data_IF_700980466973
#
_entry.id   IF_700980466973
#
_cell.length_a   1.000
_cell.length_b   1.000
_cell.length_c   1.000
_cell.angle_alpha   90.00
_cell.angle_beta   90.00
_cell.angle_gamma   90.00
#
_symmetry.space_group_name_H-M   'P 1'
#
loop_
_entity.id
_entity.type
_entity.pdbx_description
1 polymer ?
#
# COMPACT_ATOMS: atom_id res chain seq x y z
N UNK A 1 -21.14 29.72 12.05
CA UNK A 1 -20.99 30.90 11.06
C UNK A 1 -22.20 32.05 10.70
N UNK A 2 -22.01 33.06 10.66
CA UNK A 2 -23.17 33.55 10.93
C UNK A 2 -23.91 34.15 9.98
N UNK A 3 -23.15 33.52 8.11
CA UNK A 3 -23.64 33.99 7.19
C UNK A 3 -24.22 32.56 6.26
N UNK A 4 -23.61 31.51 7.22
CA UNK A 4 -23.59 30.27 6.28
C UNK A 4 -25.16 29.69 5.40
N UNK A 5 -25.66 29.61 4.56
CA UNK A 5 -26.65 28.94 4.01
C UNK A 5 -26.07 27.42 3.68
N UNK A 6 -27.24 26.93 4.62
CA UNK A 6 -26.70 25.09 4.22
C UNK A 6 -27.99 24.67 3.15
N UNK A 7 -27.17 23.65 2.25
CA UNK A 7 -27.93 23.59 1.10
C UNK A 7 -27.76 21.99 1.14
N UNK A 8 -29.27 20.97 0.92
CA UNK A 8 -29.19 19.96 0.89
C UNK A 8 -29.28 19.66 -0.38
N UNK A 9 -28.39 18.77 -1.01
CA UNK A 9 -28.55 18.05 -2.14
C UNK A 9 -29.77 16.99 -1.52
N UNK A 10 -30.38 16.82 -2.49
CA UNK A 10 -31.86 15.10 -2.34
C UNK A 10 -30.15 14.47 -3.65
N UNK A 11 -30.51 13.38 -2.87
CA UNK A 11 -29.71 12.03 -3.68
C UNK A 11 -28.42 11.86 -3.56
N UNK A 12 -27.58 13.20 -2.88
CA UNK A 12 -25.82 13.27 -2.55
C UNK A 12 -25.24 12.17 -1.41
N UNK A 13 -24.13 11.45 -1.84
CA UNK A 13 -23.27 11.06 -0.81
C UNK A 13 -22.50 11.90 0.27
N UNK A 14 -22.11 11.15 1.05
CA UNK A 14 -21.02 12.13 2.25
C UNK A 14 -19.85 12.80 1.45
N UNK A 15 -19.45 12.50 0.03
CA UNK A 15 -18.69 13.10 -0.88
C UNK A 15 -19.31 14.00 -1.96
N UNK A 16 -20.21 14.83 -1.35
CA UNK A 16 -20.92 15.04 -2.72
C UNK A 16 -20.30 16.08 -3.63
N UNK A 17 -19.05 16.65 -2.76
CA UNK A 17 -18.04 17.55 -3.85
C UNK A 17 -17.76 17.19 -5.08
N UNK A 18 -17.53 15.36 -5.48
CA UNK A 18 -16.74 14.63 -5.72
C UNK A 18 -17.62 14.00 -6.67
N UNK A 19 -18.98 14.01 -6.84
CA UNK A 19 -19.89 13.15 -7.20
C UNK A 19 -20.00 13.22 -8.55
N UNK A 20 -20.09 12.76 -10.16
CA UNK A 20 -20.58 12.79 -11.50
C UNK A 20 -22.10 13.50 -11.05
N UNK A 21 -22.21 15.24 -11.46
CA UNK A 21 -23.21 15.47 -11.68
C UNK A 21 -23.18 16.72 -10.90
N UNK A 22 -22.32 17.29 -9.90
CA UNK A 22 -22.83 17.98 -8.73
C UNK A 22 -21.56 19.14 -9.25
N UNK A 23 -22.18 20.33 -10.18
CA UNK A 23 -21.54 21.51 -10.44
C UNK A 23 -21.29 22.12 -9.90
N UNK A 24 -20.15 22.28 -8.84
CA UNK A 24 -19.86 23.09 -7.40
C UNK A 24 -19.84 24.55 -7.98
N UNK A 25 -19.71 25.08 -9.24
CA UNK A 25 -19.13 26.12 -9.82
C UNK A 25 -20.58 27.04 -9.70
N UNK A 26 -21.65 26.10 -10.74
CA UNK A 26 -23.08 26.20 -10.55
C UNK A 26 -23.61 26.54 -9.34
N UNK A 27 -23.32 25.79 -8.18
CA UNK A 27 -23.72 25.82 -6.90
C UNK A 27 -23.29 26.78 -6.20
N UNK A 28 -21.83 27.38 -6.14
CA UNK A 28 -21.55 28.33 -5.87
C UNK A 28 -21.92 29.86 -6.13
N UNK A 29 -22.17 30.08 -7.64
CA UNK A 29 -22.75 31.00 -8.46
C UNK A 29 -24.28 31.21 -7.74
N UNK A 30 -24.95 30.28 -7.85
CA UNK A 30 -26.36 29.98 -7.41
C UNK A 30 -26.42 30.78 -5.81
N UNK A 31 -25.79 30.61 -4.73
CA UNK A 31 -25.93 30.92 -3.82
C UNK A 31 -24.98 32.72 -3.48
N UNK A 32 -24.70 33.25 -4.56
CA UNK A 32 -24.16 34.23 -4.66
C UNK A 32 -22.40 33.98 -3.88
N UNK A 33 -21.77 33.00 -4.12
CA UNK A 33 -20.61 32.79 -3.04
C UNK A 33 -19.58 33.36 -4.36
N UNK A 34 -19.52 33.27 -5.72
CA UNK A 34 -18.96 33.59 -6.44
C UNK A 34 -19.73 34.75 -7.28
N UNK A 35 -19.06 35.94 -7.53
CA UNK A 35 -19.81 36.85 -8.72
C UNK A 35 -20.09 36.21 -9.73
N UNK A 36 -21.02 36.70 -10.15
CA UNK A 36 -21.66 36.49 -11.64
C UNK A 36 -20.63 37.16 -12.74
N UNK A 37 -20.47 36.50 -13.60
CA UNK A 37 -19.45 37.18 -14.47
C UNK A 37 -20.53 37.83 -15.63
N UNK A 38 -20.32 39.57 -15.46
CA UNK A 38 -21.25 39.94 -16.67
C UNK A 38 -20.11 39.74 -17.82
N UNK A 39 -21.18 39.13 -19.05
CA UNK A 39 -20.13 38.92 -19.96
C UNK A 39 -20.07 40.39 -20.80
N UNK A 40 -18.82 40.05 -21.15
CA UNK A 40 -18.03 41.96 -22.57
C UNK A 40 -18.71 41.42 -23.75
N UNK A 41 -19.58 42.55 -23.53
CA UNK A 41 -19.71 43.17 -24.90
C UNK A 41 -18.78 43.80 -25.71
N UNK A 42 -18.61 43.53 -26.91
CA UNK A 42 -17.42 44.49 -27.17
C UNK A 42 -17.92 46.07 -27.43
N UNK A 43 -17.77 47.34 -27.08
CA UNK A 43 -17.23 47.89 -28.16
C UNK A 43 -16.11 49.25 -27.57
N UNK A 44 -15.38 50.16 -28.20
CA UNK A 44 -14.69 50.81 -28.66
C UNK A 44 -14.49 51.98 -27.68
N UNK A 45 -13.11 52.15 -27.55
CA UNK A 45 -12.50 53.49 -26.93
C UNK A 45 -12.18 53.93 -25.64
N UNK A 46 -11.11 54.08 -25.87
CA UNK A 46 -10.55 55.50 -24.55
C UNK A 46 -9.52 55.05 -23.71
N UNK A 47 -8.38 55.47 -23.67
CA UNK A 47 -7.84 55.95 -22.76
C UNK A 47 -7.10 55.51 -21.62
N UNK A 48 -5.79 55.26 -21.42
CA UNK A 48 -4.72 55.48 -20.82
C UNK A 48 -4.70 55.07 -19.40
N UNK A 49 -3.85 54.45 -18.86
CA UNK A 49 -2.92 54.30 -17.75
C UNK A 49 -3.24 54.08 -16.48
N UNK A 50 -2.21 53.12 -15.83
CA UNK A 50 -2.17 52.85 -14.92
C UNK A 50 -1.76 51.58 -14.01
N UNK A 51 -1.28 50.80 -14.09
CA UNK A 51 -1.31 49.99 -12.34
C UNK A 51 -2.00 47.94 -12.06
N UNK A 52 -1.51 47.60 -12.71
CA UNK A 52 -2.06 45.87 -12.39
C UNK A 52 -0.75 45.13 -11.88
N UNK A 53 -0.78 45.00 -10.88
CA UNK A 53 -0.06 44.05 -10.04
C UNK A 53 0.26 42.73 -10.62
N UNK A 54 0.85 41.88 -11.42
CA UNK A 54 0.69 40.40 -12.55
C UNK A 54 -0.11 39.47 -11.38
N UNK A 55 -0.64 38.95 -12.17
CA UNK A 55 -0.76 37.95 -11.86
C UNK A 55 0.26 36.82 -11.78
N UNK A 56 0.35 36.41 -10.55
CA UNK A 56 1.19 34.89 -10.11
C UNK A 56 0.88 33.73 -11.14
N UNK A 57 1.21 33.74 -12.49
CA UNK A 57 1.37 31.96 -12.92
C UNK A 57 1.70 31.26 -12.08
N UNK A 58 1.20 30.15 -12.15
CA UNK A 58 1.81 28.90 -11.68
C UNK A 58 2.80 28.40 -12.10
N UNK A 59 3.96 29.01 -11.60
CA UNK A 59 5.15 28.58 -11.86
C UNK A 59 5.51 27.36 -10.65
N UNK A 60 5.81 26.19 -11.79
CA UNK A 60 6.66 24.98 -11.22
C UNK A 60 7.63 25.11 -10.23
N UNK A 61 7.79 25.13 -9.42
CA UNK A 61 9.31 25.85 -8.42
C UNK A 61 10.20 24.26 -8.86
N UNK A 62 10.80 24.62 -9.41
CA UNK A 62 11.74 23.41 -10.09
C UNK A 62 13.67 24.01 -8.88
N UNK A 63 13.05 23.88 -7.53
CA UNK A 63 14.37 24.68 -6.99
C UNK A 63 13.76 24.56 -5.24
N UNK A 64 14.25 23.63 -4.76
CA UNK A 64 15.00 23.20 -3.66
C UNK A 64 15.39 21.78 -3.04
N UNK A 65 16.92 21.34 -3.30
CA UNK A 65 17.68 20.73 -2.74
C UNK A 65 17.96 21.13 -2.19
N UNK A 66 17.24 20.97 -0.46
CA UNK A 66 17.66 21.38 0.63
C UNK A 66 16.93 20.61 1.98
N UNK A 67 17.93 20.30 3.05
CA UNK A 67 17.10 19.56 4.31
C UNK A 67 16.31 18.82 4.70
N UNK A 68 16.12 17.40 4.30
CA UNK A 68 15.97 16.19 5.48
C UNK A 68 14.86 16.24 5.30
N UNK A 69 13.67 16.57 5.13
CA UNK A 69 12.10 16.84 5.41
C UNK A 69 11.45 17.26 3.80
N UNK A 70 10.72 16.07 3.63
CA UNK A 70 9.95 15.90 2.80
C UNK A 70 8.41 17.12 2.30
N UNK A 71 8.14 17.35 1.37
CA UNK A 71 6.71 17.53 1.06
C UNK A 71 5.44 17.12 2.57
N UNK A 72 5.73 16.38 2.88
CA UNK A 72 4.42 15.61 3.93
C UNK A 72 5.33 16.05 4.57
N UNK A 73 6.12 16.39 5.40
CA UNK A 73 6.77 16.75 6.91
C UNK A 73 7.26 15.61 7.49
N UNK A 74 7.58 14.43 6.55
CA UNK A 74 8.15 13.36 7.19
C UNK A 74 9.30 13.25 6.38
N UNK A 75 10.43 13.17 7.77
CA UNK A 75 11.88 12.64 7.20
C UNK A 75 12.10 11.56 6.63
N UNK A 76 13.07 10.93 6.38
CA UNK A 76 13.32 9.64 5.99
C UNK A 76 14.05 9.51 7.56
N UNK A 77 13.60 7.56 7.42
CA UNK A 77 14.11 6.70 8.30
C UNK A 77 15.70 6.80 8.22
N UNK A 78 16.49 7.04 9.50
CA UNK A 78 18.47 7.31 9.79
C UNK A 78 18.86 5.73 9.47
N UNK A 79 19.91 5.89 8.87
CA UNK A 79 20.92 4.43 8.98
C UNK A 79 20.23 4.02 10.39
N UNK A 80 20.54 4.43 11.09
CA UNK A 80 20.83 4.11 12.35
C UNK A 80 19.00 3.15 12.98
N UNK A 81 17.96 3.66 12.53
CA UNK A 81 17.10 3.52 12.83
C UNK A 81 16.62 1.87 11.84
N UNK A 82 16.82 1.80 10.97
CA UNK A 82 17.16 0.75 10.07
C UNK A 82 18.11 -0.30 10.46
N UNK A 83 19.26 -0.28 11.06
CA UNK A 83 20.48 -0.96 11.45
C UNK A 83 19.54 -1.86 12.93
N UNK A 84 18.89 -0.61 13.75
CA UNK A 84 17.75 -1.33 14.79
C UNK A 84 16.97 -2.26 14.60
N UNK A 85 15.93 -1.80 13.37
CA UNK A 85 15.33 -2.81 12.49
C UNK A 85 15.56 -4.03 12.81
N UNK A 86 16.83 -4.08 11.42
CA UNK A 86 17.63 -5.58 11.16
C UNK A 86 17.88 -6.32 12.29
N UNK A 87 18.20 -5.53 13.72
CA UNK A 87 18.33 -6.20 14.65
C UNK A 87 17.04 -7.01 15.20
N UNK A 88 16.24 -6.11 15.40
CA UNK A 88 14.73 -6.12 16.06
C UNK A 88 13.93 -7.26 15.39
N UNK A 89 14.38 -7.41 14.00
CA UNK A 89 13.45 -8.32 13.12
C UNK A 89 14.47 -9.87 12.32
N UNK A 90 15.80 -9.76 13.28
CA UNK A 90 16.74 -10.81 12.97
C UNK A 90 16.08 -12.48 13.28
N UNK A 91 16.03 -12.05 14.98
CA UNK A 91 15.21 -14.06 14.80
C UNK A 91 13.87 -14.45 13.95
N UNK A 92 12.63 -13.20 13.39
CA UNK A 92 11.88 -13.46 12.91
C UNK A 92 12.60 -13.57 11.57
N UNK A 93 13.64 -13.26 10.80
CA UNK A 93 14.24 -13.52 9.37
C UNK A 93 14.54 -15.03 9.48
N UNK A 94 15.32 -15.39 10.40
CA UNK A 94 15.89 -16.48 10.62
C UNK A 94 14.68 -17.57 10.68
N UNK A 95 13.84 -17.14 11.18
CA UNK A 95 13.08 -17.81 11.52
C UNK A 95 12.18 -18.50 10.37
N UNK A 96 11.43 -17.25 9.60
CA UNK A 96 10.79 -17.45 8.54
C UNK A 96 11.43 -17.16 6.90
N UNK A 97 12.90 -16.79 7.26
CA UNK A 97 13.88 -17.11 5.90
C UNK A 97 12.88 -16.79 4.67
N UNK A 98 12.93 -15.58 4.47
CA UNK A 98 11.92 -15.02 3.09
C UNK A 98 12.59 -14.62 2.03
N UNK A 99 11.88 -15.64 1.10
CA UNK A 99 12.47 -15.49 -0.02
C UNK A 99 11.75 -14.50 -0.68
N UNK A 100 13.13 -13.55 -1.98
CA UNK A 100 13.25 -12.33 -2.86
C UNK A 100 13.01 -13.20 -4.08
N UNK A 101 11.73 -13.37 -5.22
CA UNK A 101 12.52 -13.37 -6.89
C UNK A 101 11.83 -12.64 -7.51
N UNK A 102 12.72 -12.39 -8.68
CA UNK A 102 12.82 -10.71 -9.52
C UNK A 102 13.38 -9.87 -9.03
N UNK A 103 13.83 -9.96 -8.31
CA UNK A 103 14.59 -8.30 -7.14
C UNK A 103 15.36 -7.59 -8.44
N UNK A 104 15.59 -8.24 -9.81
CA UNK A 104 16.26 -7.36 -10.71
C UNK A 104 15.22 -6.47 -11.80
N UNK A 105 13.51 -7.00 -11.52
CA UNK A 105 12.97 -5.58 -11.69
C UNK A 105 12.37 -4.74 -11.08
N UNK A 106 13.13 -4.40 -10.03
CA UNK A 106 13.18 -3.21 -9.44
C UNK A 106 14.26 -2.33 -9.53
N UNK A 107 13.90 -1.02 -10.51
CA UNK A 107 15.12 -0.19 -10.46
C UNK A 107 15.89 0.14 -9.49
N UNK A 108 17.06 -0.03 -8.98
CA UNK A 108 18.13 -0.29 -8.50
C UNK A 108 19.11 0.96 -8.77
N UNK A 109 19.26 2.06 -7.94
CA UNK A 109 20.94 2.53 -7.96
C UNK A 109 21.54 2.00 -8.70
N UNK A 110 21.84 2.43 -9.90
CA UNK A 110 23.38 1.55 -10.90
C UNK A 110 22.48 0.91 -12.43
N UNK A 111 21.41 0.68 -12.28
CA UNK A 111 20.41 0.15 -13.39
C UNK A 111 20.72 0.94 -14.62
N UNK A 112 19.88 1.08 -15.56
CA UNK A 112 19.93 1.79 -17.07
C UNK A 112 19.57 3.29 -16.24
N UNK A 113 20.43 4.19 -16.97
CA UNK A 113 20.33 5.66 -16.45
C UNK A 113 19.36 5.97 -16.43
N UNK A 114 18.09 5.76 -17.97
CA UNK A 114 16.50 6.27 -17.68
C UNK A 114 15.87 5.81 -16.87
N UNK A 115 15.29 4.75 -16.38
CA UNK A 115 15.11 3.56 -14.98
C UNK A 115 15.24 4.54 -13.79
N UNK A 116 16.42 4.87 -13.32
CA UNK A 116 16.63 5.61 -12.12
C UNK A 116 16.44 7.18 -12.49
N UNK A 117 15.62 7.95 -13.26
CA UNK A 117 15.51 9.13 -13.13
C UNK A 117 13.88 8.89 -13.36
N UNK A 118 13.10 7.97 -13.22
CA UNK A 118 11.51 7.60 -13.32
C UNK A 118 11.03 7.33 -11.70
N UNK A 119 10.05 7.79 -11.28
CA UNK A 119 9.77 7.26 -10.11
C UNK A 119 9.21 5.95 -9.95
N UNK A 120 9.20 5.52 -9.13
CA UNK A 120 9.11 3.88 -8.83
C UNK A 120 7.76 3.05 -7.91
N UNK A 121 6.62 3.18 -7.86
CA UNK A 121 5.66 2.66 -7.43
C UNK A 121 5.46 0.74 -7.46
N UNK A 122 6.06 0.41 -6.03
CA UNK A 122 5.95 -0.95 -5.92
C UNK A 122 4.16 -1.12 -5.43
N UNK A 123 3.67 -2.04 -6.00
CA UNK A 123 2.06 -1.89 -5.47
C UNK A 123 1.78 -3.74 -5.79
N UNK A 124 1.42 -4.34 -4.36
CA UNK A 124 1.28 -5.67 -3.87
C UNK A 124 0.35 -5.96 -3.35
N UNK A 125 -0.38 -6.97 -3.12
CA UNK A 125 -1.23 -8.20 -2.08
C UNK A 125 -0.98 -7.40 -1.04
N UNK A 126 -1.94 -6.90 0.05
CA UNK A 126 -1.75 -6.90 1.32
C UNK A 126 -2.00 -8.47 2.28
N UNK A 127 -1.34 -9.06 3.31
CA UNK A 127 -1.55 -9.96 3.95
C UNK A 127 -2.43 -10.03 5.40
N UNK A 128 -2.91 -10.87 5.89
CA UNK A 128 -3.43 -10.71 7.10
C UNK A 128 -2.46 -9.37 8.45
N UNK A 129 -3.08 -8.89 8.73
CA UNK A 129 -2.77 -8.27 9.60
C UNK A 129 -1.71 -7.01 9.40
N UNK A 130 -0.87 -7.71 8.41
CA UNK A 130 0.18 -6.67 8.34
C UNK A 130 1.47 -6.20 8.99
N UNK A 131 1.39 -6.91 10.01
CA UNK A 131 2.66 -7.23 10.87
C UNK A 131 3.37 -8.09 10.50
N UNK A 132 3.07 -9.06 9.98
CA UNK A 132 4.13 -10.44 10.26
C UNK A 132 4.84 -10.13 8.85
N UNK A 133 4.59 -10.22 7.34
CA UNK A 133 5.49 -10.24 6.61
C UNK A 133 5.74 -8.48 6.14
N UNK A 134 5.82 -7.40 6.41
CA UNK A 134 5.33 -5.85 5.93
C UNK A 134 6.82 -5.19 6.29
N UNK A 135 7.21 -5.91 7.75
CA UNK A 135 8.46 -5.30 8.46
C UNK A 135 9.44 -5.97 7.59
N UNK A 136 9.19 -7.20 7.89
CA UNK A 136 10.17 -8.41 6.76
C UNK A 136 11.14 -7.66 5.31
N UNK A 137 9.63 -7.45 4.55
CA UNK A 137 9.63 -6.65 2.98
C UNK A 137 10.29 -5.58 3.04
N UNK A 138 10.24 -4.27 3.88
CA UNK A 138 10.48 -3.00 4.10
C UNK A 138 12.01 -2.93 4.15
N UNK A 139 12.49 -3.82 5.39
CA UNK A 139 14.11 -4.47 5.72
C UNK A 139 14.55 -4.84 4.52
N UNK A 140 14.08 -5.87 3.78
CA UNK A 140 14.82 -6.42 2.84
C UNK A 140 14.83 -5.81 1.28
N UNK A 141 13.84 -4.70 1.46
CA UNK A 141 13.87 -3.89 -0.33
C UNK A 141 15.16 -2.76 0.59
N UNK A 142 15.32 -2.10 1.91
CA UNK A 142 16.35 -1.55 2.54
C UNK A 142 17.48 -1.83 2.28
N UNK A 143 17.44 -3.53 2.69
CA UNK A 143 19.06 -4.14 2.24
C UNK A 143 19.59 -3.94 0.85
N UNK A 144 19.10 -3.71 0.27
CA UNK A 144 19.07 -3.96 -1.64
C UNK A 144 19.17 -2.29 -2.08
N UNK A 145 19.22 -1.05 -1.00
CA UNK A 145 18.99 0.13 -1.19
C UNK A 145 18.00 0.63 -1.54
N UNK A 146 16.89 0.26 -1.78
CA UNK A 146 15.23 0.38 -2.01
C UNK A 146 14.94 1.29 -0.57
N UNK A 147 15.25 2.96 -0.66
CA UNK A 147 13.94 3.45 0.44
C UNK A 147 12.62 3.54 0.18
N UNK A 148 11.86 2.16 0.14
CA UNK A 148 10.12 2.51 0.24
C UNK A 148 9.83 3.81 0.79
N UNK A 149 8.89 4.30 0.42
CA UNK A 149 8.37 5.05 0.96
C UNK A 149 6.60 4.79 1.36
N UNK A 150 6.28 3.95 2.54
CA UNK A 150 4.72 3.21 2.69
C UNK A 150 3.34 4.08 2.87
N UNK A 151 2.66 3.98 1.80
CA UNK A 151 1.34 4.96 2.58
C UNK A 151 0.37 3.87 3.14
N UNK A 152 -0.13 4.49 4.32
CA UNK A 152 -0.55 3.91 5.40
C UNK A 152 -1.79 4.40 5.52
N UNK A 153 -3.07 3.64 6.62
CA UNK A 153 -3.87 4.34 6.79
C UNK A 153 -3.92 5.51 7.61
N UNK A 154 -4.47 6.40 6.69
CA UNK A 154 -4.64 7.70 7.88
C UNK A 154 -5.34 7.40 9.24
N UNK A 155 -5.71 5.96 9.68
CA UNK A 155 -6.25 6.00 11.06
C UNK A 155 -4.86 5.68 11.82
N UNK A 156 -3.64 5.49 11.60
CA UNK A 156 -2.98 5.67 12.08
C UNK A 156 -2.28 6.11 12.71
N UNK A 157 -2.20 7.78 12.25
CA UNK A 157 -1.95 9.26 12.63
C UNK A 157 -2.51 9.72 13.83
N UNK A 158 -4.00 8.70 13.67
CA UNK A 158 -4.69 9.13 15.06
C UNK A 158 -4.26 8.68 16.39
N UNK A 159 -3.30 7.63 16.27
CA UNK A 159 -3.17 7.22 17.44
C UNK A 159 -1.18 7.06 17.38
N UNK A 160 -0.26 6.87 18.79
CA UNK A 160 1.11 6.39 18.43
C UNK A 160 1.44 6.08 17.26
N UNK A 161 0.94 4.76 17.15
CA UNK A 161 1.44 3.80 15.88
C UNK A 161 1.79 5.08 14.28
N UNK A 162 1.27 5.94 14.77
CA UNK A 162 1.91 7.52 13.07
C UNK A 162 3.03 7.50 13.70
N UNK A 163 3.55 7.89 14.61
CA UNK A 163 4.71 8.06 15.08
C UNK A 163 6.05 6.98 14.44
N UNK A 164 5.38 5.48 14.93
CA UNK A 164 6.35 4.59 14.26
C UNK A 164 6.18 4.23 12.97
N UNK A 165 4.80 4.09 12.28
CA UNK A 165 5.39 4.22 10.59
C UNK A 165 6.04 5.28 9.99
N UNK A 166 5.84 7.00 10.61
CA UNK A 166 7.15 7.65 10.34
C UNK A 166 8.39 7.46 10.60
N UNK A 167 8.44 7.08 11.75
CA UNK A 167 10.25 6.65 11.92
C UNK A 167 10.32 5.68 10.93
N UNK A 168 9.88 5.07 9.72
CA UNK A 168 10.13 4.27 8.53
C UNK A 168 9.86 4.81 7.56
N UNK A 169 9.39 6.15 7.10
CA UNK A 169 9.12 6.97 6.11
C UNK A 169 7.78 6.87 5.72
N UNK A 170 6.56 6.01 6.19
CA UNK A 170 5.47 6.12 5.67
C UNK A 170 4.81 7.13 5.81
N UNK A 171 3.93 7.54 5.05
CA UNK A 171 2.88 8.51 5.26
C UNK A 171 1.37 8.45 5.21
N UNK A 172 0.35 9.15 5.21
CA UNK A 172 -0.77 8.80 5.37
C UNK A 172 -1.27 8.82 3.91
N UNK A 173 -2.21 7.36 3.58
CA UNK A 173 -2.49 7.11 1.89
C UNK A 173 -3.34 8.07 1.61
N UNK A 174 -2.51 9.04 0.47
CA UNK A 174 -3.94 9.45 -0.23
C UNK A 174 -3.61 10.33 -1.37
N UNK A 175 -4.38 10.63 -2.67
CA UNK A 175 -3.49 10.72 -3.82
C UNK A 175 -2.73 11.91 -3.66
N UNK A 176 -2.84 12.79 -2.90
CA UNK A 176 -1.90 13.94 -2.90
C UNK A 176 0.01 13.85 -2.71
N UNK A 177 -0.53 13.27 -1.28
CA UNK A 177 0.69 12.71 -0.90
C UNK A 177 1.52 11.44 -1.60
N UNK A 178 0.71 10.80 -2.47
CA UNK A 178 1.41 9.19 -3.63
C UNK A 178 1.64 10.57 -4.41
N UNK A 179 1.26 11.44 -5.03
CA UNK A 179 1.65 11.91 -6.29
C UNK A 179 2.92 13.25 -5.97
N UNK A 180 2.66 13.43 -4.51
CA UNK A 180 3.96 14.36 -4.03
C UNK A 180 5.32 13.43 -3.78
N UNK A 181 5.13 12.12 -3.23
CA UNK A 181 6.21 11.36 -3.39
C UNK A 181 6.63 10.74 -4.73
N UNK A 182 6.11 10.71 -5.49
CA UNK A 182 6.60 10.45 -7.18
C UNK A 182 7.46 11.51 -7.56
N UNK A 183 6.46 12.39 -7.79
CA UNK A 183 6.85 13.75 -8.35
C UNK A 183 8.64 14.07 -7.85
N UNK A 184 8.72 13.44 -7.10
CA UNK A 184 10.37 13.22 -6.19
C UNK A 184 10.97 12.29 -6.41
N UNK A 185 10.66 11.48 -7.49
CA UNK A 185 11.47 10.06 -7.65
C UNK A 185 11.76 9.41 -6.80
N UNK A 186 10.89 9.19 -5.64
CA UNK A 186 10.30 8.77 -4.61
C UNK A 186 10.22 6.76 -4.89
N UNK A 187 10.81 6.17 -4.17
CA UNK A 187 10.09 4.62 -4.10
C UNK A 187 8.92 4.70 -3.61
N UNK A 188 7.67 4.58 -4.18
CA UNK A 188 6.65 4.11 -3.47
C UNK A 188 6.17 2.85 -3.05
N UNK A 189 5.67 2.41 -1.62
CA UNK A 189 5.14 1.22 -1.77
C UNK A 189 3.39 1.43 -1.27
N UNK A 190 2.43 0.69 -2.20
CA UNK A 190 1.30 0.60 -1.94
C UNK A 190 0.14 -0.53 -1.44
N UNK A 191 -0.16 -1.29 -0.72
CA UNK A 191 -1.31 -1.93 -1.44
C UNK A 191 -2.98 -1.30 -0.76
N UNK A 192 -3.03 -1.29 -2.29
CA UNK A 192 -4.04 -0.94 -2.78
C UNK A 192 -5.73 -1.20 -2.17
N UNK A 193 -5.89 -2.40 -1.55
CA UNK A 193 -7.03 -2.77 -0.69
C UNK A 193 -6.76 -2.91 0.60
N UNK A 194 -5.70 -1.65 1.16
CA UNK A 194 -5.52 -1.45 2.47
C UNK A 194 -6.08 -2.14 3.81
N UNK A 195 -7.19 -1.30 4.66
CA UNK A 195 -7.17 -1.82 5.68
C UNK A 195 -8.34 -3.25 5.52
N UNK A 196 -8.78 -3.31 4.32
CA UNK A 196 -9.97 -4.31 3.96
C UNK A 196 -9.35 -5.63 3.44
N UNK A 197 -7.86 -5.72 3.06
CA UNK A 197 -6.92 -6.83 2.82
C UNK A 197 -5.96 -7.46 4.22
N UNK A 198 -5.78 -6.44 5.61
CA UNK A 198 -5.59 -6.99 6.24
C UNK A 198 -6.64 -7.57 7.57
N UNK A 199 -7.54 -7.33 7.15
CA UNK A 199 -8.61 -7.28 8.18
C UNK A 199 -9.65 -8.46 6.67
N UNK A 200 -9.09 -9.50 6.34
CA UNK A 200 -10.00 -10.76 5.75
C UNK A 200 -10.42 -11.52 6.17
N UNK A 201 -11.74 -12.02 5.80
CA UNK A 201 -12.23 -13.22 6.32
C UNK A 201 -12.09 -14.19 6.03
N UNK A 202 -12.59 -15.29 6.60
CA UNK A 202 -12.62 -16.83 6.17
C UNK A 202 -12.91 -16.92 4.99
N UNK A 203 -11.85 -17.77 4.09
CA UNK A 203 -11.83 -17.99 3.27
C UNK A 203 -11.51 -16.92 1.79
N UNK A 204 -10.90 -16.03 2.24
CA UNK A 204 -10.73 -14.49 1.71
C UNK A 204 -9.15 -14.73 1.41
N UNK A 205 -8.25 -15.52 1.60
CA UNK A 205 -6.74 -15.96 1.68
C UNK A 205 -6.22 -15.39 0.14
N UNK A 206 -5.54 -14.40 0.32
CA UNK A 206 -4.63 -13.65 -0.75
C UNK A 206 -5.76 -13.24 -1.87
N UNK A 207 -7.07 -13.20 -1.71
CA UNK A 207 -8.15 -12.22 -2.67
C UNK A 207 -7.68 -10.76 -2.66
N UNK A 208 -7.54 -10.09 -3.74
CA UNK A 208 -7.51 -8.58 -3.76
C UNK A 208 -8.44 -7.99 -3.51
N UNK A 209 -8.65 -6.74 -2.45
CA UNK A 209 -9.86 -5.69 -2.32
C UNK A 209 -9.74 -4.52 -2.71
N UNK A 210 -9.24 -4.34 -4.14
CA UNK A 210 -8.80 -2.74 -4.34
C UNK A 210 -10.44 -2.05 -4.99
N UNK A 211 -10.15 -1.04 -5.16
CA UNK A 211 -11.36 -0.25 -5.48
C UNK A 211 -11.31 -0.70 -6.98
N UNK A 212 -12.73 -0.31 -7.65
CA UNK A 212 -13.30 -0.41 -9.25
C UNK A 212 -12.68 1.11 -9.84
N UNK A 213 -12.09 1.65 -8.87
CA UNK A 213 -11.39 2.89 -9.76
C UNK A 213 -9.68 2.43 -10.16
N UNK A 214 -9.42 3.05 -11.50
CA UNK A 214 -8.22 2.96 -11.56
C UNK A 214 -7.10 4.09 -11.47
N UNK A 215 -7.86 4.82 -10.15
CA UNK A 215 -6.62 6.01 -9.84
C UNK A 215 -5.32 6.15 -9.43
N UNK A 216 -5.40 4.80 -8.87
CA UNK A 216 -3.90 4.23 -8.70
C UNK A 216 -3.18 4.22 -9.96
N UNK A 217 -3.26 3.82 -11.23
CA UNK A 217 -2.46 3.74 -11.99
C UNK A 217 -2.46 5.17 -12.77
N UNK A 218 -3.64 6.14 -12.98
CA UNK A 218 -4.13 7.62 -13.07
C UNK A 218 -3.26 8.60 -12.13
N UNK A 219 -2.60 8.44 -10.75
CA UNK A 219 -1.90 8.78 -10.74
C UNK A 219 -0.30 9.08 -10.93
N UNK A 220 0.06 7.42 -10.59
CA UNK A 220 1.27 6.68 -11.43
C UNK A 220 1.35 6.92 -12.91
N UNK A 221 0.61 7.45 -14.01
CA UNK A 221 0.84 7.84 -14.98
C UNK A 221 1.27 9.40 -15.13
N UNK A 222 0.40 10.14 -14.09
CA UNK A 222 0.98 11.58 -14.08
C UNK A 222 2.30 12.26 -13.71
N UNK A 223 2.68 11.14 -12.57
CA UNK A 223 3.81 11.44 -12.17
C UNK A 223 4.68 11.09 -13.18
N UNK A 224 4.78 10.00 -14.42
CA UNK A 224 5.75 9.45 -15.15
C UNK A 224 6.13 7.87 -14.45
N UNK A 225 5.43 7.61 -13.39
CA UNK A 225 6.08 6.38 -12.56
C UNK A 225 6.25 4.94 -13.24
N UNK A 226 7.05 3.89 -13.31
CA UNK A 226 7.08 2.44 -13.19
C UNK A 226 5.95 1.97 -12.07
N UNK A 227 5.16 1.51 -12.48
CA UNK A 227 4.73 0.38 -11.56
C UNK A 227 5.48 -0.99 -11.68
N UNK A 228 5.67 -1.42 -10.49
CA UNK A 228 6.37 -2.82 -10.05
C UNK A 228 5.13 -3.56 -9.44
N UNK A 229 4.30 -4.54 -9.74
CA UNK A 229 3.60 -5.30 -9.16
C UNK A 229 4.91 -6.69 -8.57
N UNK A 230 4.07 -6.82 -7.02
CA UNK A 230 4.83 -8.03 -6.66
C UNK A 230 3.86 -8.67 -5.75
N UNK A 231 3.97 -9.90 -5.50
CA UNK A 231 3.04 -10.60 -4.76
C UNK A 231 3.66 -11.26 -3.52
N UNK A 232 2.88 -11.28 -2.68
CA UNK A 232 3.36 -11.68 -1.14
C UNK A 232 2.74 -13.17 -0.57
N UNK A 233 3.48 -14.35 -0.38
CA UNK A 233 2.48 -15.28 0.03
C UNK A 233 3.49 -15.65 1.57
N UNK A 234 2.17 -15.97 2.58
CA UNK A 234 2.97 -15.97 3.93
C UNK A 234 2.46 -15.68 5.01
N UNK A 235 1.71 -14.25 4.70
CA UNK A 235 0.92 -13.81 5.77
C UNK A 235 -0.49 -14.45 5.87
N UNK A 236 -1.18 -14.24 4.99
CA UNK A 236 -2.54 -15.17 5.06
C UNK A 236 -2.48 -16.20 6.08
N UNK A 237 -1.57 -17.39 5.52
CA UNK A 237 -1.58 -18.61 6.13
C UNK A 237 -0.72 -18.77 7.69
N UNK A 238 -0.17 -17.54 8.13
CA UNK A 238 0.06 -17.30 9.28
C UNK A 238 -0.34 -17.08 10.05
N UNK A 239 -2.10 -16.44 10.12
CA UNK A 239 -3.03 -16.83 11.20
C UNK A 239 -4.21 -17.65 10.66
N UNK A 240 -4.40 -18.12 11.59
CA UNK A 240 -6.06 -18.84 11.60
C UNK A 240 -6.79 -17.73 12.80
N UNK A 241 -8.16 -18.15 11.96
CA UNK A 241 -8.77 -17.15 12.39
C UNK A 241 -10.15 -17.75 13.21
N UNK A 242 -10.42 -17.38 14.40
CA UNK A 242 -11.30 -17.65 15.42
C UNK A 242 -12.94 -17.00 14.86
N UNK A 243 -12.45 -15.82 14.97
CA UNK A 243 -13.74 -15.50 14.38
C UNK A 243 -13.22 -14.69 13.52
N UNK A 244 -13.91 -13.90 11.75
CA UNK A 244 -13.80 -12.99 11.15
C UNK A 244 -14.66 -12.08 11.48
N UNK A 245 -14.28 -10.62 11.19
CA UNK A 245 -14.48 -9.16 11.41
C UNK A 245 -16.11 -9.13 11.16
N UNK A 246 -17.08 -10.13 10.31
CA UNK A 246 -18.25 -10.12 10.03
C UNK A 246 -19.01 -10.78 11.65
N UNK A 247 -18.10 -11.89 11.50
CA UNK A 247 -19.08 -12.87 12.74
C UNK A 247 -18.37 -12.05 14.36
N UNK A 248 -17.71 -11.27 14.52
CA UNK A 248 -17.62 -10.26 15.33
C UNK A 248 -18.61 -9.13 15.43
N UNK A 249 -18.90 -9.03 14.41
CA UNK A 249 -20.05 -7.33 14.26
C UNK A 249 -21.22 -7.69 14.42
N UNK A 250 -21.80 -9.53 14.55
CA UNK A 250 -23.06 -9.84 14.46
C UNK A 250 -22.94 -10.87 15.68
N UNK A 251 -22.05 -10.98 15.86
CA UNK A 251 -22.44 -11.69 17.79
C UNK A 251 -23.25 -10.74 18.69
N UNK A 252 -24.25 -11.67 19.53
CA UNK A 252 -25.16 -10.87 20.33
C UNK A 252 -24.61 -9.75 21.20
N UNK A 253 -23.91 -10.45 21.72
CA UNK A 253 -23.10 -9.89 22.84
C UNK A 253 -21.61 -8.65 22.62
N UNK A 254 -20.78 -9.37 21.97
CA UNK A 254 -19.49 -8.80 21.58
C UNK A 254 -19.42 -7.81 20.21
N UNK A 255 -20.54 -8.01 19.62
CA UNK A 255 -20.97 -7.08 18.69
C UNK A 255 -21.21 -5.52 19.06
N UNK A 256 -22.20 -5.62 19.92
CA UNK A 256 -22.59 -3.89 20.89
C UNK A 256 -21.12 -3.73 21.27
N UNK A 257 -20.62 -3.88 21.92
CA UNK A 257 -19.47 -3.63 23.02
C UNK A 257 -18.56 -3.63 22.19
N UNK A 258 -17.90 -3.99 20.64
CA UNK A 258 -16.79 -3.78 19.84
C UNK A 258 -17.11 -2.45 19.35
N UNK A 259 -18.42 -2.46 18.89
CA UNK A 259 -19.23 -1.19 17.85
C UNK A 259 -19.43 0.19 19.05
N UNK A 260 -19.77 -0.21 20.30
CA UNK A 260 -19.58 0.79 21.33
C UNK A 260 -18.16 1.21 21.54
N UNK A 261 -17.14 0.36 21.65
CA UNK A 261 -15.41 0.59 22.36
C UNK A 261 -15.02 1.27 21.00
N UNK A 262 -15.60 0.81 19.09
CA UNK A 262 -14.82 1.76 18.77
C UNK A 262 -15.60 2.96 18.05
N UNK A 263 -17.04 2.95 18.59
CA UNK A 263 -17.30 4.46 18.69
C UNK A 263 -16.74 5.14 19.57
N UNK A 264 -16.41 4.84 20.73
CA UNK A 264 -15.98 5.54 21.64
C UNK A 264 -14.27 5.97 21.82
N UNK A 265 -13.41 5.22 21.01
CA UNK A 265 -12.11 5.67 21.46
C UNK A 265 -11.50 5.42 19.50
N UNK A 266 -12.41 5.03 18.89
CA UNK A 266 -11.58 5.00 17.09
C UNK A 266 -12.98 5.43 16.04
N UNK A 267 -13.57 6.91 16.91
CA UNK A 267 -14.87 6.99 16.11
C UNK A 267 -14.00 7.50 14.59
N UNK A 268 -12.67 7.63 14.26
CA UNK A 268 -12.34 8.22 12.74
C UNK A 268 -12.21 6.98 12.07
N UNK A 269 -12.78 5.69 12.63
CA UNK A 269 -12.54 4.58 11.93
C UNK A 269 -13.52 3.74 11.16
N UNK A 270 -13.68 3.76 9.75
CA UNK A 270 -14.40 2.61 9.64
C UNK A 270 -14.71 1.35 10.13
N UNK A 271 -15.59 1.02 10.96
CA UNK A 271 -15.95 -0.10 12.08
C UNK A 271 -15.50 -1.51 11.37
N UNK A 272 -16.53 -1.81 9.51
CA UNK A 272 -16.74 -2.67 9.05
C UNK A 272 -15.40 -3.46 8.34
N UNK A 273 -14.43 -2.02 8.48
CA UNK A 273 -13.12 -2.20 7.45
C UNK A 273 -12.30 -2.31 8.30
N UNK A 274 -12.04 -1.85 9.84
CA UNK A 274 -10.77 -1.67 10.83
C UNK A 274 -10.82 -2.76 11.87
N UNK A 275 -12.21 -3.12 11.94
CA UNK A 275 -12.10 -4.48 13.17
C UNK A 275 -11.66 -5.27 12.88
N UNK A 276 -10.55 -5.95 13.34
CA UNK A 276 -9.62 -7.14 13.49
C UNK A 276 -10.28 -8.14 13.86
N UNK A 277 -9.96 -9.38 12.58
CA UNK A 277 -10.72 -10.56 12.87
C UNK A 277 -9.83 -11.17 14.22
N UNK A 278 -10.81 -11.65 14.96
CA UNK A 278 -10.28 -12.37 16.01
C UNK A 278 -9.32 -13.92 16.22
N UNK A 279 -7.97 -13.94 16.34
CA UNK A 279 -7.31 -15.21 15.94
C UNK A 279 -7.49 -16.52 16.46
N UNK A 280 -7.13 -17.48 16.19
CA UNK A 280 -7.36 -18.68 17.20
C UNK A 280 -5.63 -18.57 17.77
N UNK A 281 -5.70 -19.49 18.95
CA UNK A 281 -4.96 -20.09 19.21
C UNK A 281 -3.69 -21.00 18.32
N UNK A 282 -2.98 -20.72 18.02
CA UNK A 282 -1.84 -21.52 17.23
C UNK A 282 -1.91 -22.79 17.11
N UNK A 283 -2.66 -24.02 17.35
CA UNK A 283 -2.45 -25.01 17.62
C UNK A 283 -2.07 -26.01 16.28
N UNK A 284 -1.22 -26.97 16.35
CA UNK A 284 -1.03 -27.40 14.83
C UNK A 284 -2.19 -28.32 14.83
N UNK A 285 -2.77 -28.56 13.29
CA UNK A 285 -3.68 -28.73 12.63
C UNK A 285 -3.80 -30.32 13.08
N UNK A 286 -2.97 -30.95 13.56
CA UNK A 286 -3.62 -32.38 13.85
C UNK A 286 -3.91 -32.28 15.17
N UNK A 287 -3.82 -31.39 16.11
CA UNK A 287 -4.26 -31.85 17.58
C UNK A 287 -5.64 -31.65 17.48
N UNK A 288 -6.42 -32.49 18.51
CA UNK A 288 -8.28 -32.97 18.37
C UNK A 288 -8.43 -32.23 19.38
N UNK A 289 -9.18 -31.30 19.20
CA UNK A 289 -10.24 -30.45 19.71
C UNK A 289 -10.58 -29.00 19.28
N UNK A 290 -11.64 -28.37 19.99
CA UNK A 290 -11.99 -26.68 19.76
C UNK A 290 -10.98 -26.12 19.12
N UNK A 291 -11.30 -25.39 18.37
CA UNK A 291 -10.46 -23.95 18.41
C UNK A 291 -10.68 -22.55 19.33
N UNK A 292 -9.87 -22.43 20.05
CA UNK A 292 -10.33 -21.05 21.06
C UNK A 292 -9.61 -19.66 20.56
N UNK A 293 -10.64 -18.98 21.12
CA UNK A 293 -9.81 -17.62 20.58
C UNK A 293 -8.58 -17.16 21.19
N UNK A 294 -7.92 -16.49 20.81
CA UNK A 294 -6.69 -15.86 21.25
C UNK A 294 -6.43 -14.56 21.03
N UNK A 295 -6.64 -13.64 22.37
CA UNK A 295 -6.05 -11.59 22.34
C UNK A 295 -4.88 -11.43 21.42
N UNK A 296 -4.20 -12.14 21.09
CA UNK A 296 -2.99 -11.54 20.43
C UNK A 296 -2.61 -12.22 19.12
N UNK A 297 -2.85 -11.93 18.12
CA UNK A 297 -2.19 -12.25 16.98
C UNK A 297 -0.84 -12.82 16.83
N UNK A 298 -1.02 -14.16 17.26
CA UNK A 298 0.37 -14.90 16.97
C UNK A 298 0.53 -15.80 15.57
N UNK A 299 1.89 -15.16 15.11
CA UNK A 299 1.77 -16.13 13.84
C UNK A 299 2.28 -17.42 14.10
N UNK A 300 1.78 -18.63 12.79
CA UNK A 300 2.63 -19.76 12.72
C UNK A 300 3.88 -19.48 11.81
N UNK A 301 5.19 -19.31 12.47
CA UNK A 301 6.30 -19.27 11.66
C UNK A 301 6.29 -20.43 10.42
N UNK A 302 6.66 -19.46 9.60
CA UNK A 302 6.24 -20.35 7.80
C UNK A 302 7.18 -19.38 7.31
N UNK A 303 7.59 -19.74 6.41
CA UNK A 303 8.43 -19.04 5.53
C UNK A 303 7.38 -17.87 4.38
N UNK A 304 7.73 -17.18 3.82
CA UNK A 304 7.74 -15.97 3.31
C UNK A 304 8.15 -15.79 2.35
N UNK A 305 7.45 -15.21 0.82
CA UNK A 305 7.72 -15.43 -0.30
C UNK A 305 7.32 -13.85 -0.48
N UNK A 306 8.45 -13.08 -1.66
CA UNK A 306 7.96 -11.89 -2.27
C UNK A 306 8.36 -12.21 -3.69
N UNK A 307 7.31 -12.05 -4.53
CA UNK A 307 7.97 -11.90 -6.14
C UNK A 307 7.59 -10.55 -6.60
N UNK A 308 8.61 -10.16 -7.59
CA UNK A 308 8.28 -8.82 -8.03
C UNK A 308 8.83 -8.85 -9.54
N UNK A 309 7.20 -8.33 -9.85
CA UNK A 309 6.83 -8.79 -11.29
C UNK A 309 7.62 -7.95 -12.51
N UNK A 310 7.66 -8.18 -13.75
CA UNK A 310 8.15 -7.22 -14.94
C UNK A 310 7.75 -5.99 -14.54
N UNK A 311 8.54 -4.82 -14.80
CA UNK A 311 8.01 -3.24 -14.50
C UNK A 311 7.13 -3.06 -15.72
N UNK A 312 5.72 -2.32 -15.17
CA UNK A 312 4.91 -1.56 -15.76
C UNK A 312 5.54 -0.13 -16.24
N UNK A 313 5.40 0.09 -17.48
CA UNK A 313 5.37 1.25 -18.25
C UNK A 313 4.34 1.92 -18.41
N UNK A 314 3.72 2.95 -16.99
CA UNK A 314 2.23 3.35 -17.32
C UNK A 314 2.31 5.00 -17.95
N UNK A 315 3.29 5.42 -17.92
CA UNK A 315 3.35 6.84 -18.60
C UNK A 315 3.51 6.72 -20.26
N UNK A 316 4.54 5.38 -20.51
CA UNK A 316 4.20 5.16 -21.88
C UNK A 316 3.16 4.54 -22.46
N UNK A 317 2.22 4.21 -21.78
CA UNK A 317 1.03 3.39 -21.94
C UNK A 317 -0.20 3.75 -21.67
N UNK A 318 -0.41 4.58 -20.70
CA UNK A 318 -1.62 5.50 -20.36
C UNK A 318 -1.72 7.04 -21.18
N UNK A 319 -0.54 7.60 -21.30
CA UNK A 319 -0.52 9.10 -21.77
C UNK A 319 -0.10 8.86 -23.20
N UNK A 320 -0.97 10.04 -24.22
CA UNK A 320 0.06 10.66 -25.51
C UNK A 320 0.82 10.78 -25.31
N UNK A 321 1.80 11.08 -26.56
CA UNK A 321 2.38 11.44 -26.45
C UNK A 321 2.40 12.96 -27.26
N UNK A 322 3.08 13.55 -26.41
CA UNK A 322 2.96 15.40 -26.76
C UNK A 322 4.38 15.57 -27.16
N UNK A 323 4.09 17.17 -28.13
CA UNK A 323 5.63 17.79 -28.62
C UNK A 323 5.73 18.35 -27.77
N UNK A 324 7.40 18.41 -27.87
CA UNK A 324 8.33 18.98 -26.74
C UNK A 324 8.09 20.30 -25.96
N UNK A 325 7.98 20.84 -25.14
CA UNK A 325 7.68 21.84 -24.36
C UNK A 325 6.02 22.29 -23.80
N UNK A 326 5.58 21.06 -23.94
CA UNK A 326 3.79 21.10 -23.58
C UNK A 326 4.05 19.96 -22.34
N UNK A 327 3.63 20.51 -21.25
CA UNK A 327 2.86 19.17 -20.17
C UNK A 327 2.91 18.30 -20.32
N UNK A 328 3.01 17.26 -19.65
CA UNK A 328 2.73 16.00 -20.02
C UNK A 328 0.88 15.81 -20.19
N UNK A 329 0.52 14.70 -21.77
CA UNK A 329 -0.67 14.69 -21.59
C UNK A 329 -1.65 14.04 -20.33
N UNK A 330 -2.50 14.34 -20.21
CA UNK A 330 -3.70 13.61 -19.23
C UNK A 330 -3.69 12.42 -19.51
N UNK A 331 -3.84 11.67 -18.29
CA UNK A 331 -3.99 10.01 -18.50
C UNK A 331 -5.39 9.38 -19.36
N UNK A 332 -5.18 9.03 -20.22
CA UNK A 332 -6.00 7.98 -21.05
C UNK A 332 -7.22 7.09 -19.69
N UNK A 333 -8.41 7.18 -19.29
CA UNK A 333 -9.09 6.61 -18.78
C UNK A 333 -8.95 5.31 -18.72
N UNK A 334 -9.40 4.90 -19.71
CA UNK A 334 -9.84 3.25 -20.62
C UNK A 334 -8.58 2.53 -20.69
N UNK A 335 -7.12 3.23 -21.03
CA UNK A 335 -5.75 2.73 -21.45
C UNK A 335 -5.32 2.21 -20.03
N UNK A 336 -5.98 2.92 -18.38
CA UNK A 336 -5.61 3.23 -17.59
C UNK A 336 -5.99 2.04 -16.49
N UNK A 337 -7.32 2.31 -16.99
CA UNK A 337 -8.27 0.75 -16.69
C UNK A 337 -7.63 -0.69 -16.92
N UNK A 338 -7.08 -0.67 -17.89
CA UNK A 338 -6.34 -1.63 -18.86
C UNK A 338 -5.33 -2.32 -18.20
N UNK A 339 -4.55 -1.27 -17.58
CA UNK A 339 -3.35 -1.56 -17.15
C UNK A 339 -3.77 -2.11 -15.82
N UNK A 340 -4.60 -1.44 -14.78
CA UNK A 340 -5.41 -1.83 -13.78
C UNK A 340 -5.56 -3.07 -13.60
N UNK A 341 -6.27 -3.55 -14.40
CA UNK A 341 -6.56 -5.00 -14.39
C UNK A 341 -5.15 -5.69 -14.95
N UNK A 342 -4.42 -5.49 -15.51
CA UNK A 342 -3.37 -6.27 -15.49
C UNK A 342 -2.15 -6.40 -14.52
N UNK A 343 -2.23 -5.24 -14.06
CA UNK A 343 -1.36 -5.24 -12.39
C UNK A 343 -2.50 -6.47 -11.68
N UNK A 344 -3.79 -5.84 -11.14
CA UNK A 344 -4.45 -7.19 -10.43
C UNK A 344 -3.94 -8.62 -10.97
N UNK A 345 -4.40 -9.00 -12.07
CA UNK A 345 -3.82 -10.19 -13.34
C UNK A 345 -2.62 -10.82 -12.65
N UNK A 346 -1.64 -10.07 -12.78
CA UNK A 346 -0.18 -10.38 -12.48
C UNK A 346 -0.55 -10.26 -10.94
N UNK A 347 -0.45 -9.88 -10.37
CA UNK A 347 -0.52 -10.41 -8.81
C UNK A 347 -1.37 -11.60 -8.26
N UNK A 348 -2.06 -11.92 -8.78
CA UNK A 348 -3.32 -13.21 -8.59
C UNK A 348 -2.33 -14.44 -9.28
N UNK A 349 -2.18 -14.20 -10.85
CA UNK A 349 -1.49 -15.25 -11.01
C UNK A 349 0.09 -15.46 -10.36
N UNK A 350 0.70 -14.79 -9.56
CA UNK A 350 1.77 -14.64 -8.78
C UNK A 350 1.33 -15.42 -7.88
N UNK A 351 -0.04 -15.00 -6.94
CA UNK A 351 0.18 -15.84 -5.63
C UNK A 351 -0.40 -17.25 -6.13
N UNK A 352 -0.28 -17.70 -7.44
CA UNK A 352 -0.57 -18.86 -7.72
C UNK A 352 0.86 -19.69 -7.65
N UNK A 353 1.26 -18.94 -8.89
CA UNK A 353 2.71 -19.35 -9.07
C UNK A 353 3.78 -19.37 -7.77
N UNK A 354 3.56 -18.91 -6.79
CA UNK A 354 4.27 -18.96 -5.29
C UNK A 354 3.97 -20.04 -4.36
N UNK A 355 1.97 -20.02 -4.61
CA UNK A 355 1.53 -21.32 -4.08
C UNK A 355 2.92 -22.60 -4.48
N UNK A 356 2.31 -22.81 -5.97
CA UNK A 356 3.32 -23.99 -6.33
C UNK A 356 5.21 -23.76 -6.01
N UNK A 357 5.59 -22.95 -6.22
CA UNK A 357 6.65 -22.71 -5.75
C UNK A 357 7.19 -23.21 -4.24
N UNK A 358 6.27 -22.69 -3.01
CA UNK A 358 6.44 -23.28 -1.76
C UNK A 358 5.90 -24.59 -1.50
N UNK A 359 5.06 -25.13 -2.71
CA UNK A 359 4.63 -26.53 -2.57
C UNK A 359 5.67 -27.14 -2.46
N UNK A 360 6.73 -27.18 -3.69
CA UNK A 360 8.14 -27.87 -4.14
C UNK A 360 9.38 -27.17 -3.31
N UNK A 361 9.30 -26.40 -2.48
CA UNK A 361 10.20 -25.49 -1.72
C UNK A 361 10.65 -26.60 -0.45
N UNK A 362 11.41 -27.11 -0.24
CA UNK A 362 11.62 -28.11 1.29
C UNK A 362 12.54 -27.02 2.39
N UNK A 363 12.96 -26.12 1.88
CA UNK A 363 13.60 -25.06 2.69
C UNK A 363 12.40 -24.61 3.32
N UNK A 364 10.76 -24.71 3.16
CA UNK A 364 9.69 -23.92 3.91
C UNK A 364 9.81 -24.76 5.25
N UNK A 365 10.48 -25.87 5.71
CA UNK A 365 10.29 -26.58 6.72
C UNK A 365 11.49 -25.99 7.82
N UNK A 366 10.99 -25.44 9.18
CA UNK A 366 12.90 -25.24 9.67
C UNK A 366 13.18 -26.12 10.21
N UNK A 367 12.84 -26.96 10.34
CA UNK A 367 13.49 -28.31 10.71
C UNK A 367 14.52 -29.21 9.46
N UNK A 368 14.39 -28.85 8.01
CA UNK A 368 14.85 -28.92 7.31
C UNK A 368 16.10 -27.91 7.06
N UNK A 369 15.70 -26.45 7.57
CA UNK A 369 16.58 -25.89 7.44
C UNK A 369 17.63 -25.68 9.01
N UNK A 370 17.37 -25.67 10.00
CA UNK A 370 18.50 -26.20 10.79
C UNK A 370 18.65 -27.43 10.86
N UNK A 371 18.80 -28.60 10.08
CA UNK A 371 19.70 -29.71 9.75
C UNK A 371 20.67 -29.41 8.79
N UNK A 372 19.99 -28.46 7.36
CA UNK A 372 21.63 -28.23 6.93
C UNK A 372 22.07 -27.35 7.43
N UNK A 373 21.89 -26.19 8.49
CA UNK A 373 22.85 -25.53 9.09
C UNK A 373 23.84 -26.35 9.93
N UNK A 374 23.07 -27.11 11.03
CA UNK A 374 24.09 -28.18 11.60
C UNK A 374 24.87 -29.04 10.59
N UNK A 375 24.69 -29.53 9.74
CA UNK A 375 25.40 -30.02 8.63
C UNK A 375 26.53 -28.90 8.21
N UNK A 376 26.75 -27.73 7.65
CA UNK A 376 27.30 -27.38 7.70
C UNK A 376 28.77 -26.96 8.65
N UNK A 377 27.65 -26.89 9.96
CA UNK A 377 29.03 -26.18 11.30
C UNK A 377 29.64 -27.92 11.46
N UNK A 378 29.37 -29.29 11.51
CA UNK A 378 29.34 -30.04 11.65
C UNK A 378 29.38 -31.23 10.64
N UNK A 379 30.39 -31.18 9.81
CA UNK A 379 30.55 -31.79 8.63
C UNK A 379 30.28 -33.75 8.83
N UNK A 380 31.80 -33.69 10.03
CA UNK A 380 31.58 -35.34 10.16
C UNK A 380 31.38 -35.70 11.62
N UNK A 381 29.39 -35.11 11.50
CA UNK A 381 28.73 -35.80 12.48
C UNK A 381 28.09 -36.90 12.10
N UNK A 382 27.81 -37.35 10.50
CA UNK A 382 27.36 -38.43 10.19
C UNK A 382 25.63 -37.94 9.92
N UNK A 383 25.36 -36.53 9.92
CA UNK A 383 23.83 -36.18 9.79
C UNK A 383 23.06 -36.76 8.80
N UNK A 384 21.90 -37.53 8.94
CA UNK A 384 20.70 -37.82 7.87
C UNK A 384 20.87 -37.06 6.67
N UNK A 385 20.51 -37.84 5.65
CA UNK A 385 20.11 -36.76 4.18
C UNK A 385 18.90 -36.26 4.13
N UNK A 386 18.76 -35.30 4.73
CA UNK A 386 17.51 -34.49 4.68
C UNK A 386 16.66 -34.25 3.75
N UNK A 387 16.53 -35.12 1.97
CA UNK A 387 16.19 -35.28 1.26
C UNK A 387 14.60 -36.32 2.11
N UNK A 388 13.48 -35.24 2.06
CA UNK A 388 12.38 -36.15 2.57
C UNK A 388 11.75 -37.07 1.70
N UNK A 389 11.82 -38.56 1.98
CA UNK A 389 11.52 -39.58 1.25
C UNK A 389 9.90 -39.38 1.53
N UNK A 390 8.98 -38.69 0.21
CA UNK A 390 8.06 -38.46 -0.24
C UNK A 390 7.10 -40.04 0.13
N UNK A 391 7.95 -41.07 0.27
CA UNK A 391 6.35 -42.07 0.37
C UNK A 391 6.59 -42.83 2.04
N UNK A 392 7.18 -41.65 2.90
CA UNK A 392 7.08 -42.15 4.64
C UNK A 392 6.27 -41.29 4.97
N UNK A 393 5.39 -40.61 4.80
CA UNK A 393 4.04 -40.18 5.44
C UNK A 393 3.36 -40.53 4.86
N UNK A 394 2.11 -41.66 5.67
CA UNK A 394 1.43 -42.51 6.07
C UNK A 394 0.65 -41.67 7.65
#
# INVERSE_FOLDING_TARGET
MPRARRVILPDASHSALLERGVDLVQILRHNAVLPARHGRQADQDGGHAGGARGAEEDAWDEGSRSDGVGPTGVPRATMEQWEAARRNLAPLRALTDPVMLGTENIPLPGGPREQLQRPVLLVGNHTQYGFYDLPLLLQLLYDRGVKARGLGHPGHWQSPLGTLFERFGAVPANGRNMLKLLSRNECVLLFPGGAREVNKRKGEAYRLFWSDTPDLVRIAARANAIIVPFTALGGDDAFELFMDTDEVLNAPVLGPAVKTLYSTFAPFLEIEESVYPVPALPLPKWLPGPRLPFPLPVPRIQRIYFKFHAPVDVGARCCAPRAPGRGRARPDVEKCAEVYAEVQDTIRGGVSELQELRARDPGRFLSVRLLAQARAYLPDAGLPDGRADPRRQV
#
